data_IF_377438905151
#
_entry.id   IF_377438905151
#
_cell.length_a   1.000
_cell.length_b   1.000
_cell.length_c   1.000
_cell.angle_alpha   90.00
_cell.angle_beta   90.00
_cell.angle_gamma   90.00
#
_symmetry.space_group_name_H-M   'P 1'
#
loop_
_entity.id
_entity.type
_entity.pdbx_description
1 polymer ?
#
# COMPACT_ATOMS: atom_id res chain seq x y z
N UNK A 1 -21.58 -7.79 -5.58
CA UNK A 1 -20.82 -7.74 -4.05
C UNK A 1 -21.49 -7.29 -2.98
N UNK A 2 -21.65 -7.56 -1.64
CA UNK A 2 -22.22 -6.75 -0.92
C UNK A 2 -21.25 -5.78 0.00
N UNK A 3 -21.26 -4.84 0.92
CA UNK A 3 -20.55 -4.05 1.33
C UNK A 3 -19.27 -4.62 2.25
N UNK A 4 -19.35 -5.78 2.77
CA UNK A 4 -18.92 -6.49 3.74
C UNK A 4 -17.76 -7.12 2.94
N UNK A 5 -17.82 -7.96 2.07
CA UNK A 5 -17.83 -8.73 1.10
C UNK A 5 -16.24 -8.02 0.73
N UNK A 6 -16.68 -7.13 -0.04
CA UNK A 6 -15.64 -5.63 -0.54
C UNK A 6 -15.03 -4.90 0.24
N UNK A 7 -15.66 -4.75 1.60
CA UNK A 7 -14.19 -4.41 2.73
C UNK A 7 -13.82 -5.69 3.13
N UNK A 8 -13.76 -6.63 3.22
CA UNK A 8 -13.15 -7.88 3.60
C UNK A 8 -12.17 -7.74 2.09
N UNK A 9 -12.72 -7.90 1.18
CA UNK A 9 -11.24 -8.13 -0.06
C UNK A 9 -10.80 -6.98 -0.01
N UNK A 10 -10.71 -5.65 0.31
CA UNK A 10 -9.93 -4.46 0.39
C UNK A 10 -8.85 -4.74 1.63
N UNK A 11 -9.13 -5.34 2.75
CA UNK A 11 -8.36 -5.61 3.69
C UNK A 11 -7.39 -6.48 3.40
N UNK A 12 -7.59 -7.68 2.60
CA UNK A 12 -6.96 -8.77 2.06
C UNK A 12 -6.03 -8.48 1.20
N UNK A 13 -6.41 -7.21 0.67
CA UNK A 13 -4.95 -6.57 -0.47
C UNK A 13 -4.40 -5.78 -0.03
N UNK A 14 -4.77 -4.93 1.05
CA UNK A 14 -3.97 -4.58 1.90
C UNK A 14 -3.05 -4.69 2.68
N UNK A 15 -3.16 -6.20 2.81
CA UNK A 15 -2.30 -6.85 3.52
C UNK A 15 -1.32 -7.50 3.08
N UNK A 16 -1.65 -8.13 1.79
CA UNK A 16 -0.85 -8.42 0.99
C UNK A 16 0.30 -7.58 0.43
N UNK A 17 -0.22 -6.87 0.31
CA UNK A 17 0.68 -5.28 -0.58
C UNK A 17 1.77 -4.67 0.70
N UNK A 18 1.23 -4.53 1.89
CA UNK A 18 2.13 -4.18 2.82
C UNK A 18 3.01 -5.41 3.17
N UNK A 19 2.67 -6.57 3.27
CA UNK A 19 3.34 -7.98 3.06
C UNK A 19 4.98 -8.06 1.88
N UNK A 20 4.81 -6.82 0.85
CA UNK A 20 5.46 -7.13 0.25
C UNK A 20 6.34 -5.66 0.48
N UNK A 21 5.77 -4.25 0.89
CA UNK A 21 6.61 -3.60 0.62
C UNK A 21 7.68 -3.62 2.27
N UNK A 22 7.24 -4.39 3.42
CA UNK A 22 7.86 -5.01 3.96
C UNK A 22 9.71 -5.54 3.92
N UNK A 23 9.50 -6.15 2.48
CA UNK A 23 10.22 -6.57 2.41
C UNK A 23 11.26 -6.09 1.28
N UNK A 24 10.90 -4.21 1.03
CA UNK A 24 11.62 -3.61 0.18
C UNK A 24 12.41 -2.73 1.32
N UNK A 25 13.00 -1.96 0.67
CA UNK A 25 14.25 -0.69 1.58
C UNK A 25 13.09 0.34 1.92
N UNK A 26 13.36 0.91 2.90
CA UNK A 26 12.27 2.37 3.17
C UNK A 26 13.15 3.12 3.19
N UNK A 27 12.93 4.71 3.07
CA UNK A 27 13.23 5.38 3.18
C UNK A 27 12.46 6.74 4.08
N UNK A 28 13.18 7.61 4.64
CA UNK A 28 12.57 8.65 5.65
C UNK A 28 12.43 10.05 4.95
N UNK A 29 11.07 10.69 4.67
CA UNK A 29 11.35 12.07 3.73
C UNK A 29 11.25 12.93 4.82
N UNK A 30 11.57 14.05 4.59
CA UNK A 30 11.11 15.62 5.79
C UNK A 30 10.59 15.99 4.25
N UNK A 31 9.47 16.15 4.67
CA UNK A 31 8.89 17.20 3.90
C UNK A 31 8.87 19.22 4.02
N UNK A 32 8.30 19.85 3.69
CA UNK A 32 8.63 21.30 3.44
C UNK A 32 7.79 21.87 4.94
N UNK A 33 6.95 20.97 5.63
CA UNK A 33 6.39 21.21 6.86
C UNK A 33 7.19 20.97 7.73
N UNK A 34 8.26 20.34 7.56
CA UNK A 34 9.02 19.73 8.44
C UNK A 34 8.49 18.24 9.09
N UNK A 35 7.19 17.97 8.86
CA UNK A 35 6.66 16.41 8.87
C UNK A 35 7.64 15.17 8.51
N UNK A 36 8.10 14.58 9.14
CA UNK A 36 8.90 13.34 8.44
C UNK A 36 7.43 12.08 8.17
N UNK A 37 8.06 11.25 6.84
CA UNK A 37 7.27 10.32 6.32
C UNK A 37 7.92 9.39 6.21
N UNK A 38 7.59 8.16 6.62
CA UNK A 38 8.46 6.57 6.41
C UNK A 38 7.60 6.53 5.09
N UNK A 39 8.44 5.98 4.53
CA UNK A 39 8.19 5.87 2.85
C UNK A 39 8.52 4.38 1.96
N UNK A 40 7.68 3.48 1.82
CA UNK A 40 8.11 2.04 0.84
C UNK A 40 7.67 2.39 -0.47
N UNK A 41 8.48 1.79 -1.43
CA UNK A 41 7.84 1.95 -2.83
C UNK A 41 8.30 0.36 -3.58
N UNK A 42 7.60 -0.20 -3.87
CA UNK A 42 7.75 -1.47 -4.80
C UNK A 42 7.17 -1.34 -6.00
N UNK A 43 7.92 -1.47 -7.19
CA UNK A 43 8.00 -1.65 -9.07
C UNK A 43 8.10 -2.94 -9.42
N UNK A 44 7.02 -3.68 -9.74
CA UNK A 44 7.52 -5.16 -10.63
C UNK A 44 6.39 -5.34 -11.88
N UNK A 45 6.97 -5.36 -13.05
CA UNK A 45 5.98 -5.40 -14.21
C UNK A 45 5.43 -4.26 -14.36
N UNK A 46 3.64 -4.49 -14.22
CA UNK A 46 3.13 -3.41 -14.49
C UNK A 46 2.38 -2.71 -13.20
N UNK A 47 2.59 -3.60 -11.94
CA UNK A 47 2.07 -2.99 -10.77
C UNK A 47 3.34 -2.53 -9.94
N UNK A 48 2.46 -1.44 -9.17
CA UNK A 48 3.30 -0.16 -8.69
C UNK A 48 2.84 -0.25 -7.03
N UNK A 49 3.50 -0.24 -6.49
CA UNK A 49 2.77 -0.11 -4.76
C UNK A 49 3.25 1.42 -4.17
N UNK A 50 3.02 2.14 -3.36
CA UNK A 50 3.70 3.31 -2.74
C UNK A 50 3.01 3.17 -1.36
N UNK A 51 3.41 3.80 -0.23
CA UNK A 51 3.11 3.07 0.99
C UNK A 51 3.93 4.82 1.94
N UNK A 52 2.98 5.41 2.43
CA UNK A 52 3.36 6.50 3.34
C UNK A 52 2.88 6.72 4.27
N UNK A 53 3.63 6.75 5.47
CA UNK A 53 3.13 6.63 6.51
C UNK A 53 3.79 8.25 7.65
N UNK A 54 2.71 9.27 7.82
CA UNK A 54 3.80 10.40 8.76
C UNK A 54 4.01 9.39 10.30
N UNK A 55 5.05 10.25 10.58
CA UNK A 55 5.59 8.99 11.86
C UNK A 55 5.38 10.06 13.34
N UNK A 56 5.40 11.26 12.79
CA UNK A 56 5.36 12.56 13.90
C UNK A 56 4.03 13.17 14.19
N UNK A 57 3.15 12.72 13.73
CA UNK A 57 1.63 12.40 14.45
C UNK A 57 1.06 11.55 15.03
N UNK A 58 0.57 11.68 16.29
CA UNK A 58 -0.21 10.66 16.79
C UNK A 58 -1.34 10.31 16.45
N UNK A 59 -2.04 10.86 15.68
CA UNK A 59 -2.79 9.82 14.32
C UNK A 59 -2.63 8.75 13.25
N UNK A 60 -0.63 9.12 12.94
CA UNK A 60 -0.30 8.80 12.06
C UNK A 60 -1.10 8.11 10.70
N UNK A 61 -1.32 9.19 10.04
CA UNK A 61 -2.08 9.02 8.51
C UNK A 61 -0.87 8.32 8.42
N UNK A 62 -1.27 7.17 7.27
CA UNK A 62 -0.56 5.99 6.83
C UNK A 62 -1.81 6.34 5.05
N UNK A 63 -1.04 5.96 4.08
CA UNK A 63 -1.28 6.02 2.64
C UNK A 63 -0.72 4.91 2.02
N UNK A 64 -1.36 4.17 1.56
CA UNK A 64 -1.39 3.06 0.82
C UNK A 64 -1.67 2.75 -0.75
N UNK A 65 -0.92 3.50 -1.98
CA UNK A 65 -1.66 3.42 -3.11
C UNK A 65 -1.09 2.21 -4.47
N UNK A 66 -2.09 1.56 -5.04
CA UNK A 66 -1.98 0.35 -5.90
C UNK A 66 -2.35 1.11 -6.91
N UNK A 67 -0.83 0.76 -8.28
CA UNK A 67 -1.03 1.01 -9.32
C UNK A 67 -1.16 -0.16 -10.53
N UNK A 68 -1.81 -0.49 -11.55
CA UNK A 68 -1.49 -1.45 -12.20
C UNK A 68 -1.65 -0.43 -13.53
N UNK A 69 -0.71 -1.14 -14.77
CA UNK A 69 -0.70 -0.32 -16.12
C UNK A 69 -0.78 1.27 -15.76
N UNK A 70 -0.10 1.46 -14.79
CA UNK A 70 -0.08 2.98 -14.40
C UNK A 70 -1.16 3.59 -13.75
N UNK A 71 -2.18 3.10 -13.92
CA UNK A 71 -3.50 3.80 -13.43
C UNK A 71 -3.83 3.31 -11.79
N UNK A 72 -4.56 3.76 -10.46
CA UNK A 72 -4.57 3.76 -9.64
C UNK A 72 -6.09 2.91 -8.98
N UNK A 73 -5.52 1.37 -9.02
CA UNK A 73 -6.48 0.21 -8.99
C UNK A 73 -6.76 0.21 -7.36
N UNK A 74 -6.00 0.93 -6.40
CA UNK A 74 -6.84 0.64 -4.97
C UNK A 74 -5.91 1.91 -3.99
N UNK A 75 -6.69 2.71 -3.43
CA UNK A 75 -5.99 3.41 -2.72
C UNK A 75 -6.80 3.10 -1.27
N UNK A 76 -6.13 3.58 -0.25
CA UNK A 76 -6.51 2.50 1.01
C UNK A 76 -5.74 3.67 1.89
N UNK A 77 -6.43 5.03 2.82
CA UNK A 77 -6.00 5.80 3.89
C UNK A 77 -6.79 5.43 5.29
N UNK A 78 -5.72 5.23 6.38
CA UNK A 78 -6.22 4.83 7.54
C UNK A 78 -5.07 5.77 8.45
N UNK A 79 -5.75 6.09 9.90
CA UNK A 79 -5.21 6.76 11.30
C UNK A 79 -5.13 5.59 11.98
N UNK A 80 -4.44 5.79 13.23
CA UNK A 80 -4.75 4.75 14.44
C UNK A 80 -6.18 4.89 14.53
N UNK A 81 -6.74 5.40 14.54
CA UNK A 81 -8.43 5.06 14.84
C UNK A 81 -9.39 4.34 13.39
N UNK A 82 -8.83 3.64 12.25
CA UNK A 82 -9.31 2.94 11.58
C UNK A 82 -9.13 3.51 10.03
N UNK A 83 -10.13 3.00 9.03
CA UNK A 83 -9.97 3.83 7.79
C UNK A 83 -10.77 4.96 7.05
N UNK A 84 -9.94 5.91 6.76
CA UNK A 84 -10.33 7.03 6.46
C UNK A 84 -10.63 7.15 4.89
N UNK A 85 -10.38 6.67 4.36
CA UNK A 85 -10.78 6.26 2.63
C UNK A 85 -10.09 4.81 2.16
N UNK A 86 -11.13 4.74 1.44
CA UNK A 86 -11.13 3.21 0.49
C UNK A 86 -11.43 3.54 -1.11
N UNK A 87 -10.69 3.82 -1.74
CA UNK A 87 -10.85 3.62 -3.17
C UNK A 87 -10.69 2.27 -4.47
N UNK A 88 -11.54 1.36 -5.19
CA UNK A 88 -11.58 0.18 -5.28
C UNK A 88 -11.74 0.34 -6.45
N UNK A 89 -10.73 -0.62 -7.79
CA UNK A 89 -11.55 -0.83 -8.99
C UNK A 89 -11.07 -2.56 -9.32
N UNK A 90 -12.13 -3.59 -9.00
CA UNK A 90 -11.92 -4.84 -8.91
C UNK A 90 -11.10 -5.09 -10.70
N UNK A 91 -9.97 -6.13 -11.02
CA UNK A 91 -9.54 -6.20 -11.72
C UNK A 91 -7.94 -7.54 -11.91
N UNK A 92 -7.81 -7.87 -12.91
CA UNK A 92 -6.81 -8.71 -12.71
C UNK A 92 -5.51 -8.59 -11.99
N UNK A 93 -5.17 -6.93 -11.58
CA UNK A 93 -3.71 -6.60 -10.91
C UNK A 93 -4.12 -7.09 -9.42
N UNK A 94 -5.33 -7.73 -8.94
CA UNK A 94 -5.16 -8.42 -8.01
C UNK A 94 -4.53 -9.94 -7.72
N UNK A 95 -4.65 -10.36 -8.74
CA UNK A 95 -3.82 -11.81 -8.76
C UNK A 95 -2.52 -11.37 -9.49
N UNK A 96 -2.09 -10.09 -9.74
CA UNK A 96 -0.79 -10.18 -10.11
C UNK A 96 0.01 -9.58 -8.53
N UNK A 97 -0.61 -8.92 -7.59
CA UNK A 97 -0.39 -8.19 -6.42
C UNK A 97 -0.02 -9.79 -5.21
N UNK A 98 -1.42 -10.62 -5.46
CA UNK A 98 -1.31 -12.27 -5.02
C UNK A 98 0.07 -12.92 -5.30
N UNK A 99 0.31 -12.89 -6.65
CA UNK A 99 1.39 -13.13 -7.52
C UNK A 99 2.94 -12.63 -6.74
N UNK A 100 2.80 -11.10 -6.59
CA UNK A 100 3.91 -10.28 -5.55
C UNK A 100 4.37 -11.11 -4.57
N UNK A 101 3.11 -10.98 -3.70
CA UNK A 101 3.07 -11.48 -1.92
C UNK A 101 3.66 -12.82 -2.25
N UNK A 102 3.67 -13.65 -2.96
CA UNK A 102 4.21 -14.88 -2.71
C UNK A 102 5.87 -14.90 -3.45
N UNK A 103 6.42 -14.24 -3.77
CA UNK A 103 7.62 -13.88 -4.35
C UNK A 103 8.80 -14.16 -3.09
N UNK A 104 9.74 -14.86 -2.83
CA UNK A 104 10.81 -14.67 -1.92
C UNK A 104 11.24 -13.21 -1.61
N UNK A 105 11.30 -13.03 -0.33
CA UNK A 105 12.29 -11.46 -0.37
C UNK A 105 13.78 -11.57 -1.10
N UNK A 106 13.78 -10.45 -2.08
CA UNK A 106 14.64 -10.21 -2.83
C UNK A 106 15.94 -10.52 -1.70
N UNK A 107 17.09 -11.33 -2.35
CA UNK A 107 18.57 -11.54 -1.71
C UNK A 107 18.71 -9.60 -1.47
N UNK A 108 19.14 -9.53 -0.52
CA UNK A 108 20.25 -8.35 -0.16
C UNK A 108 21.66 -8.69 -1.27
N UNK A 109 21.84 -7.97 -2.42
CA UNK A 109 22.99 -8.24 -3.05
C UNK A 109 24.15 -7.40 -1.75
#
# INVERSE_FOLDING_TARGET
MNNAARAERIRSLVEVAIGILRRTQHCNLTLTDGSRVRAWDFCHNELSLSFRRRVDTDDRPTTLVVKYDGEKVLIASWTADGFTRRSYRPGEWEAALRRCGRMPALARD
#
